data_IF_757147939969
#
_entry.id   IF_757147939969
#
_cell.length_a   1.000
_cell.length_b   1.000
_cell.length_c   1.000
_cell.angle_alpha   90.00
_cell.angle_beta   90.00
_cell.angle_gamma   90.00
#
_symmetry.space_group_name_H-M   'P 1'
#
loop_
_entity.id
_entity.type
_entity.pdbx_description
1 polymer ?
2 non-polymer ?
3 non-polymer ?
4 non-polymer ?
5 water ?
#
# COMPACT_ATOMS: atom_id res chain seq x y z
N UNK A 26 9.52 -20.19 20.26
CA UNK A 26 10.85 -19.58 20.25
C UNK A 26 10.74 -18.16 19.66
N UNK A 27 11.02 -17.11 20.47
CA UNK A 27 11.07 -15.71 20.00
C UNK A 27 12.35 -15.06 20.56
N UNK A 28 13.45 -15.24 19.84
CA UNK A 28 14.82 -15.24 20.39
C UNK A 28 15.65 -14.03 19.89
N UNK A 29 15.61 -12.91 20.61
CA UNK A 29 16.03 -11.64 20.04
C UNK A 29 17.25 -11.08 20.78
N UNK A 30 18.17 -11.98 21.13
CA UNK A 30 19.38 -11.64 21.87
C UNK A 30 19.06 -11.02 23.20
N UNK A 31 20.09 -10.54 23.91
CA UNK A 31 19.83 -9.86 25.18
C UNK A 31 19.45 -8.39 24.99
N UNK A 32 19.75 -7.78 23.82
CA UNK A 32 19.44 -6.36 23.57
C UNK A 32 17.97 -6.02 23.84
N UNK A 33 17.06 -6.92 23.53
CA UNK A 33 15.64 -6.64 23.55
C UNK A 33 14.95 -7.58 24.53
N UNK A 34 14.29 -6.99 25.56
CA UNK A 34 13.70 -7.74 26.67
C UNK A 34 12.30 -7.20 27.02
N UNK A 35 11.46 -8.02 27.68
CA UNK A 35 10.14 -7.58 28.14
C UNK A 35 9.22 -7.26 26.96
N UNK A 45 4.44 -14.03 10.34
CA UNK A 45 4.82 -14.68 11.59
C UNK A 45 4.59 -13.82 12.83
N UNK A 46 5.06 -14.33 13.97
CA UNK A 46 4.76 -13.78 15.30
C UNK A 46 5.33 -12.39 15.49
N UNK A 47 4.58 -11.49 16.15
CA UNK A 47 5.02 -10.11 16.40
C UNK A 47 4.98 -9.84 17.93
N UNK A 48 5.79 -8.89 18.42
CA UNK A 48 5.92 -8.62 19.85
C UNK A 48 6.55 -7.22 20.05
N UNK A 49 6.19 -6.52 21.13
CA UNK A 49 6.89 -5.30 21.55
C UNK A 49 8.05 -5.71 22.49
N UNK A 50 9.09 -4.87 22.62
CA UNK A 50 10.24 -5.22 23.43
C UNK A 50 11.05 -3.98 23.78
N UNK A 51 11.64 -3.96 24.98
CA UNK A 51 12.49 -2.86 25.41
C UNK A 51 13.90 -2.97 24.79
N UNK A 52 14.37 -1.90 24.15
CA UNK A 52 15.68 -1.85 23.52
C UNK A 52 16.65 -1.24 24.52
N UNK A 53 17.72 -1.98 24.86
CA UNK A 53 18.62 -1.58 25.94
C UNK A 53 19.78 -0.66 25.48
N UNK A 54 19.95 -0.40 24.15
CA UNK A 54 21.06 0.43 23.63
C UNK A 54 20.58 1.86 23.36
N UNK A 55 19.47 1.98 22.64
CA UNK A 55 18.65 3.20 22.59
C UNK A 55 17.53 2.93 23.59
N UNK A 56 17.35 3.78 24.60
CA UNK A 56 16.46 3.46 25.73
C UNK A 56 15.01 3.84 25.41
N UNK A 57 14.45 3.11 24.44
CA UNK A 57 13.08 3.27 23.93
C UNK A 57 12.54 1.86 23.65
N UNK A 58 11.22 1.66 23.79
CA UNK A 58 10.61 0.40 23.34
C UNK A 58 10.55 0.36 21.79
N UNK A 59 10.56 -0.86 21.22
CA UNK A 59 10.56 -1.09 19.77
C UNK A 59 9.54 -2.17 19.41
N UNK A 60 9.26 -2.33 18.11
CA UNK A 60 8.48 -3.44 17.58
C UNK A 60 9.47 -4.43 16.95
N UNK A 61 9.17 -5.72 17.04
CA UNK A 61 10.00 -6.80 16.49
C UNK A 61 9.11 -7.81 15.90
N UNK A 62 9.35 -8.16 14.63
CA UNK A 62 8.58 -9.13 13.85
C UNK A 62 9.46 -10.38 13.56
N UNK A 63 8.99 -11.60 13.90
CA UNK A 63 9.67 -12.87 13.64
C UNK A 63 9.25 -13.43 12.29
N UNK A 64 10.22 -13.65 11.42
CA UNK A 64 9.98 -14.14 10.09
C UNK A 64 10.66 -15.49 10.00
N UNK A 65 9.87 -16.53 9.85
CA UNK A 65 10.33 -17.89 9.66
C UNK A 65 9.92 -18.22 8.25
N UNK A 66 10.66 -17.70 7.25
CA UNK A 66 10.19 -17.80 5.87
C UNK A 66 10.82 -18.92 5.05
N UNK A 67 11.84 -19.62 5.58
CA UNK A 67 12.71 -20.40 4.72
C UNK A 67 12.04 -21.71 4.26
N UNK A 68 10.90 -22.14 4.88
CA UNK A 68 10.18 -23.37 4.48
C UNK A 68 9.34 -23.15 3.22
N UNK A 69 9.13 -21.90 2.76
CA UNK A 69 8.28 -21.65 1.59
C UNK A 69 8.93 -20.62 0.67
N UNK A 70 9.13 -20.98 -0.63
CA UNK A 70 9.66 -20.06 -1.67
C UNK A 70 8.98 -18.69 -1.66
N UNK A 71 7.63 -18.64 -1.71
CA UNK A 71 6.93 -17.36 -1.78
C UNK A 71 7.24 -16.49 -0.53
N UNK A 72 7.35 -17.10 0.65
CA UNK A 72 7.72 -16.36 1.86
C UNK A 72 9.12 -15.73 1.70
N UNK A 73 10.04 -16.42 1.03
CA UNK A 73 11.44 -16.03 0.85
C UNK A 73 11.63 -14.83 -0.10
N UNK A 74 10.95 -14.87 -1.25
CA UNK A 74 11.01 -13.82 -2.27
C UNK A 74 10.48 -12.52 -1.68
N UNK A 75 9.34 -12.60 -0.98
CA UNK A 75 8.67 -11.44 -0.42
C UNK A 75 9.50 -10.87 0.73
N UNK A 76 10.11 -11.75 1.55
CA UNK A 76 10.99 -11.34 2.63
C UNK A 76 12.20 -10.56 2.09
N UNK A 77 12.88 -11.09 1.07
CA UNK A 77 14.03 -10.42 0.51
C UNK A 77 13.63 -9.10 -0.11
N UNK A 78 12.52 -9.10 -0.85
CA UNK A 78 12.06 -7.87 -1.55
C UNK A 78 11.80 -6.78 -0.48
N UNK A 79 11.11 -7.11 0.63
CA UNK A 79 10.82 -6.13 1.65
C UNK A 79 12.07 -5.61 2.30
N UNK A 80 12.99 -6.54 2.68
CA UNK A 80 14.21 -6.09 3.35
C UNK A 80 15.00 -5.13 2.48
N UNK A 81 15.23 -5.51 1.22
CA UNK A 81 16.04 -4.68 0.30
C UNK A 81 15.40 -3.27 0.16
N UNK A 82 14.07 -3.23 -0.05
CA UNK A 82 13.38 -1.93 -0.19
C UNK A 82 13.45 -1.10 1.07
N UNK A 83 13.07 -1.65 2.20
CA UNK A 83 13.03 -0.92 3.43
C UNK A 83 14.38 -0.44 3.91
N UNK A 84 15.45 -1.21 3.64
CA UNK A 84 16.79 -0.76 3.98
C UNK A 84 17.26 0.39 3.08
N UNK A 85 16.78 0.44 1.81
CA UNK A 85 17.17 1.50 0.90
C UNK A 85 16.36 2.76 1.16
N UNK A 86 15.10 2.62 1.48
CA UNK A 86 14.25 3.77 1.77
C UNK A 86 14.56 4.44 3.06
N UNK A 87 14.49 5.77 3.04
CA UNK A 87 14.55 6.55 4.25
C UNK A 87 13.58 7.70 4.16
N UNK A 88 12.44 7.59 4.82
CA UNK A 88 11.37 8.57 4.77
C UNK A 88 10.51 8.55 6.01
N UNK A 89 10.09 9.72 6.49
CA UNK A 89 9.28 9.83 7.71
C UNK A 89 7.98 9.05 7.68
N UNK A 90 7.39 8.85 6.45
CA UNK A 90 6.11 8.22 6.34
C UNK A 90 6.22 6.80 5.79
N UNK A 91 7.45 6.17 5.91
CA UNK A 91 7.65 4.79 5.56
C UNK A 91 8.35 4.12 6.72
N UNK A 92 7.85 2.93 7.13
CA UNK A 92 8.43 2.27 8.29
C UNK A 92 9.91 1.91 7.97
N UNK A 93 10.80 2.06 8.96
CA UNK A 93 12.20 1.75 8.74
C UNK A 93 12.52 0.38 9.30
N UNK A 94 13.65 -0.16 8.94
CA UNK A 94 14.23 -1.28 9.73
C UNK A 94 15.33 -0.72 10.66
N UNK A 95 15.14 -0.90 11.94
CA UNK A 95 16.07 -0.46 13.00
C UNK A 95 17.19 -1.45 13.26
N UNK A 96 16.91 -2.71 13.05
CA UNK A 96 17.84 -3.82 13.37
C UNK A 96 17.30 -5.10 12.76
N UNK A 97 18.20 -6.07 12.43
CA UNK A 97 17.80 -7.39 12.03
C UNK A 97 18.63 -8.35 12.84
N UNK A 98 17.96 -9.29 13.48
CA UNK A 98 18.54 -10.34 14.32
C UNK A 98 18.44 -11.66 13.57
N UNK A 99 19.59 -12.35 13.44
CA UNK A 99 19.60 -13.69 12.92
C UNK A 99 20.89 -14.39 13.39
N UNK A 100 20.95 -15.67 13.23
CA UNK A 100 22.13 -16.49 13.60
C UNK A 100 23.36 -16.04 12.82
N UNK A 101 24.57 -16.29 13.36
CA UNK A 101 25.77 -15.82 12.65
C UNK A 101 26.13 -16.56 11.38
N UNK A 102 25.51 -17.69 11.09
CA UNK A 102 25.80 -18.52 9.92
C UNK A 102 24.54 -18.91 9.21
N UNK A 103 24.62 -19.15 7.89
CA UNK A 103 23.47 -19.60 7.12
C UNK A 103 22.92 -20.91 7.67
N UNK A 104 23.83 -21.81 8.08
CA UNK A 104 23.42 -23.12 8.56
C UNK A 104 22.55 -22.99 9.79
N UNK A 105 22.89 -22.09 10.70
CA UNK A 105 22.19 -21.92 11.96
C UNK A 105 20.98 -20.99 11.82
N UNK A 106 20.82 -20.30 10.68
CA UNK A 106 19.79 -19.27 10.54
C UNK A 106 18.48 -19.96 10.18
N UNK A 107 17.52 -20.00 11.09
CA UNK A 107 16.19 -20.57 10.79
C UNK A 107 15.09 -19.53 10.82
N UNK A 108 15.35 -18.36 11.37
CA UNK A 108 14.43 -17.26 11.52
C UNK A 108 15.21 -15.95 11.32
N UNK A 109 14.50 -14.90 10.97
CA UNK A 109 15.02 -13.53 10.98
C UNK A 109 14.06 -12.66 11.81
N UNK A 110 14.58 -11.84 12.68
CA UNK A 110 13.77 -10.87 13.43
C UNK A 110 14.03 -9.48 12.90
N UNK A 111 12.95 -8.79 12.48
CA UNK A 111 13.08 -7.44 11.97
C UNK A 111 12.60 -6.46 13.07
N UNK A 112 13.41 -5.54 13.43
CA UNK A 112 13.15 -4.57 14.50
C UNK A 112 12.77 -3.22 13.84
N UNK A 113 11.63 -2.67 14.23
CA UNK A 113 11.15 -1.41 13.69
C UNK A 113 10.67 -0.49 14.84
N UNK A 114 10.54 0.83 14.55
CA UNK A 114 9.95 1.81 15.48
C UNK A 114 8.62 1.30 15.99
N UNK A 115 8.34 1.58 17.27
CA UNK A 115 7.14 1.08 17.89
C UNK A 115 6.02 1.97 17.35
N UNK A 116 4.92 1.38 16.92
CA UNK A 116 3.77 2.13 16.42
C UNK A 116 2.62 1.49 17.11
N UNK A 117 1.81 2.25 17.80
CA UNK A 117 0.79 1.71 18.68
C UNK A 117 -0.22 0.89 17.91
N UNK A 118 -0.70 1.43 16.75
CA UNK A 118 -1.86 0.88 16.08
C UNK A 118 -1.71 0.98 14.54
N UNK A 119 -2.79 0.69 13.82
CA UNK A 119 -2.83 0.83 12.37
C UNK A 119 -4.19 1.39 11.99
N UNK A 120 -4.37 1.82 10.74
CA UNK A 120 -5.59 2.49 10.36
C UNK A 120 -6.76 1.46 10.34
N UNK A 121 -6.51 0.18 10.08
CA UNK A 121 -7.58 -0.83 10.09
C UNK A 121 -8.18 -0.90 11.53
N UNK A 122 -7.33 -1.04 12.53
CA UNK A 122 -7.78 -1.11 13.94
C UNK A 122 -8.45 0.16 14.35
N UNK A 123 -7.87 1.32 13.93
CA UNK A 123 -8.42 2.60 14.31
C UNK A 123 -9.83 2.81 13.69
N UNK A 124 -10.03 2.45 12.42
CA UNK A 124 -11.33 2.60 11.77
C UNK A 124 -12.40 1.66 12.33
N UNK A 125 -12.00 0.56 12.97
CA UNK A 125 -13.02 -0.37 13.48
C UNK A 125 -13.73 0.26 14.72
N UNK A 126 -13.11 1.24 15.44
CA UNK A 126 -13.72 1.82 16.63
C UNK A 126 -13.80 3.36 16.69
N UNK A 127 -13.01 4.10 15.87
CA UNK A 127 -12.91 5.55 16.01
C UNK A 127 -13.48 6.30 14.81
N UNK A 128 -14.39 7.25 15.05
CA UNK A 128 -14.71 8.27 14.02
C UNK A 128 -13.50 9.21 13.83
N UNK A 129 -13.15 9.49 12.55
CA UNK A 129 -12.08 10.44 12.28
C UNK A 129 -12.69 11.78 11.98
N UNK A 130 -12.18 12.85 12.58
CA UNK A 130 -12.56 14.20 12.18
C UNK A 130 -12.05 14.46 10.78
N UNK A 131 -12.64 15.43 10.06
CA UNK A 131 -12.12 15.85 8.77
C UNK A 131 -10.65 16.26 8.87
N UNK A 132 -10.21 16.91 9.96
CA UNK A 132 -8.80 17.25 10.13
C UNK A 132 -7.90 16.00 10.17
N UNK A 133 -8.33 14.94 10.85
CA UNK A 133 -7.54 13.71 10.93
C UNK A 133 -7.52 13.06 9.55
N UNK A 134 -8.65 13.07 8.82
CA UNK A 134 -8.69 12.48 7.48
C UNK A 134 -7.68 13.18 6.56
N UNK A 135 -7.68 14.49 6.64
CA UNK A 135 -6.85 15.32 5.79
C UNK A 135 -5.37 15.03 6.07
N UNK A 136 -4.99 15.00 7.36
CA UNK A 136 -3.62 14.79 7.78
C UNK A 136 -3.16 13.37 7.44
N UNK A 137 -4.04 12.36 7.66
CA UNK A 137 -3.64 10.97 7.32
C UNK A 137 -3.44 10.88 5.80
N UNK A 138 -4.37 11.44 5.01
CA UNK A 138 -4.26 11.35 3.54
C UNK A 138 -2.99 12.03 3.05
N UNK A 139 -2.69 13.21 3.64
CA UNK A 139 -1.44 13.94 3.33
C UNK A 139 -0.23 13.02 3.53
N UNK A 140 -0.17 12.38 4.70
CA UNK A 140 1.03 11.56 5.03
C UNK A 140 1.11 10.32 4.11
N UNK A 141 -0.03 9.67 3.76
CA UNK A 141 -0.06 8.54 2.84
C UNK A 141 0.54 9.01 1.52
N UNK A 142 0.07 10.15 1.01
CA UNK A 142 0.51 10.61 -0.31
C UNK A 142 1.97 11.08 -0.29
N UNK A 143 2.41 11.66 0.81
CA UNK A 143 3.79 12.13 0.99
C UNK A 143 4.72 10.90 0.92
N UNK A 144 4.36 9.85 1.66
CA UNK A 144 5.11 8.60 1.63
C UNK A 144 5.08 7.98 0.24
N UNK A 145 3.87 7.95 -0.38
CA UNK A 145 3.75 7.38 -1.73
C UNK A 145 4.54 8.15 -2.77
N UNK A 146 4.66 9.45 -2.63
CA UNK A 146 5.48 10.26 -3.56
C UNK A 146 6.91 9.72 -3.57
N UNK A 147 7.43 9.46 -2.37
CA UNK A 147 8.79 8.92 -2.25
C UNK A 147 8.92 7.54 -2.88
N UNK A 148 8.01 6.63 -2.55
CA UNK A 148 7.99 5.29 -3.13
C UNK A 148 7.94 5.33 -4.68
N UNK A 149 7.00 6.06 -5.25
CA UNK A 149 6.89 6.20 -6.68
C UNK A 149 8.11 6.89 -7.29
N UNK A 150 8.71 7.83 -6.59
CA UNK A 150 9.89 8.51 -7.11
C UNK A 150 11.09 7.50 -7.24
N UNK A 151 11.06 6.44 -6.47
CA UNK A 151 12.07 5.37 -6.57
C UNK A 151 11.68 4.33 -7.63
N UNK A 152 10.64 4.60 -8.45
CA UNK A 152 10.11 3.67 -9.46
C UNK A 152 9.63 2.39 -8.86
N UNK A 153 9.17 2.40 -7.58
CA UNK A 153 8.58 1.28 -6.88
C UNK A 153 7.09 1.45 -6.75
N UNK A 154 6.37 0.34 -6.84
CA UNK A 154 4.92 0.25 -6.60
C UNK A 154 4.74 -0.55 -5.34
N UNK A 155 3.92 -0.06 -4.43
CA UNK A 155 3.69 -0.75 -3.16
C UNK A 155 2.84 -2.02 -3.43
N UNK A 156 1.75 -1.84 -4.14
CA UNK A 156 0.83 -2.86 -4.66
C UNK A 156 -0.03 -3.53 -3.61
N UNK A 157 0.01 -3.11 -2.33
CA UNK A 157 -0.95 -3.66 -1.38
C UNK A 157 -1.26 -2.64 -0.30
N UNK A 158 -1.50 -1.39 -0.74
CA UNK A 158 -1.93 -0.40 0.20
C UNK A 158 -3.35 -0.67 0.66
N UNK A 159 -3.50 -0.59 1.97
CA UNK A 159 -4.76 -0.84 2.68
C UNK A 159 -4.61 -0.36 4.12
N UNK A 160 -5.73 -0.16 4.85
CA UNK A 160 -5.64 0.36 6.18
C UNK A 160 -4.69 -0.39 7.10
N UNK A 161 -4.63 -1.73 7.04
CA UNK A 161 -3.77 -2.49 7.98
C UNK A 161 -2.26 -2.28 7.68
N UNK A 162 -1.91 -1.73 6.46
CA UNK A 162 -0.54 -1.42 6.10
C UNK A 162 -0.20 0.04 6.31
N UNK A 163 -0.98 0.76 7.09
CA UNK A 163 -0.71 2.11 7.50
C UNK A 163 -0.65 2.12 9.02
N UNK A 164 0.55 2.20 9.53
CA UNK A 164 0.80 2.24 10.98
C UNK A 164 0.68 3.65 11.53
N UNK A 165 0.15 3.79 12.79
CA UNK A 165 -0.06 5.06 13.45
C UNK A 165 0.46 4.99 14.87
N UNK A 166 0.91 6.07 15.32
CA UNK A 166 1.32 6.21 16.72
C UNK A 166 0.32 7.12 17.42
N UNK A 167 0.54 7.40 18.74
CA UNK A 167 -0.48 8.10 19.52
C UNK A 167 -0.62 9.56 19.14
N UNK A 168 0.36 10.13 18.45
CA UNK A 168 0.30 11.46 17.92
C UNK A 168 -0.09 11.46 16.46
N UNK A 169 -0.59 10.36 15.96
CA UNK A 169 -1.11 10.23 14.59
C UNK A 169 -0.02 10.45 13.50
N UNK A 170 1.27 10.20 13.80
CA UNK A 170 2.27 9.97 12.73
C UNK A 170 1.91 8.70 12.04
N UNK A 171 2.00 8.72 10.68
CA UNK A 171 1.57 7.63 9.85
C UNK A 171 2.78 7.11 9.07
N UNK A 172 2.95 5.82 9.04
CA UNK A 172 4.02 5.15 8.29
C UNK A 172 3.48 3.93 7.49
N UNK A 173 3.74 3.93 6.20
CA UNK A 173 3.42 2.87 5.32
C UNK A 173 4.31 1.67 5.61
N UNK A 174 3.72 0.48 5.72
CA UNK A 174 4.49 -0.75 5.88
C UNK A 174 4.09 -1.83 4.85
N UNK A 175 4.79 -2.97 4.95
CA UNK A 175 4.61 -4.19 4.18
C UNK A 175 4.88 -4.02 2.72
N UNK A 176 6.13 -4.17 2.35
CA UNK A 176 6.52 -4.10 0.95
C UNK A 176 6.74 -5.48 0.30
N UNK A 177 6.10 -6.48 0.85
CA UNK A 177 6.24 -7.86 0.38
C UNK A 177 5.73 -8.13 -1.01
N UNK A 178 4.78 -7.28 -1.52
CA UNK A 178 4.25 -7.43 -2.86
C UNK A 178 4.75 -6.32 -3.80
N UNK A 179 5.72 -5.49 -3.35
CA UNK A 179 6.18 -4.37 -4.13
C UNK A 179 6.93 -4.82 -5.36
N UNK A 180 6.88 -4.03 -6.39
CA UNK A 180 7.58 -4.28 -7.64
C UNK A 180 8.15 -3.01 -8.16
N UNK A 181 9.22 -3.10 -8.99
CA UNK A 181 9.63 -1.99 -9.80
C UNK A 181 8.60 -1.77 -10.87
N UNK A 182 8.21 -0.52 -11.13
CA UNK A 182 7.20 -0.22 -12.14
C UNK A 182 7.65 -0.70 -13.55
N UNK A 183 6.69 -1.15 -14.34
CA UNK A 183 6.99 -1.76 -15.64
C UNK A 183 5.78 -1.58 -16.52
N UNK A 184 5.48 -0.32 -16.87
CA UNK A 184 4.27 -0.05 -17.66
C UNK A 184 4.20 -0.68 -19.02
N UNK A 185 5.35 -0.92 -19.67
CA UNK A 185 5.33 -1.54 -20.99
C UNK A 185 4.92 -3.00 -20.92
N UNK A 186 5.01 -3.66 -19.72
CA UNK A 186 4.54 -5.04 -19.55
C UNK A 186 3.31 -5.15 -18.63
N UNK A 187 2.48 -4.11 -18.60
CA UNK A 187 1.30 -4.11 -17.72
C UNK A 187 0.14 -4.95 -18.27
N UNK A 188 0.10 -5.19 -19.59
CA UNK A 188 -1.09 -5.80 -20.20
C UNK A 188 -1.20 -7.29 -19.96
N UNK A 189 -2.44 -7.73 -19.75
CA UNK A 189 -2.74 -9.15 -19.56
C UNK A 189 -4.20 -9.40 -20.01
N UNK A 190 -4.61 -10.68 -20.04
CA UNK A 190 -5.96 -11.01 -20.40
C UNK A 190 -6.96 -10.76 -19.28
N UNK A 191 -8.20 -11.00 -19.62
CA UNK A 191 -9.36 -10.84 -18.75
C UNK A 191 -9.33 -11.91 -17.66
N UNK A 192 -9.71 -11.53 -16.47
CA UNK A 192 -9.78 -12.44 -15.32
C UNK A 192 -8.43 -13.09 -14.94
N UNK A 193 -7.33 -12.32 -15.04
CA UNK A 193 -6.02 -12.83 -14.66
C UNK A 193 -5.94 -12.78 -13.16
N UNK A 194 -5.50 -13.87 -12.54
CA UNK A 194 -5.45 -13.97 -11.08
C UNK A 194 -4.47 -12.93 -10.53
N UNK A 195 -4.73 -12.46 -9.32
CA UNK A 195 -3.93 -11.38 -8.74
C UNK A 195 -3.77 -11.69 -7.28
N UNK A 196 -2.65 -11.23 -6.67
CA UNK A 196 -2.32 -11.58 -5.27
C UNK A 196 -2.82 -10.51 -4.24
N UNK A 197 -2.71 -9.21 -4.57
CA UNK A 197 -2.96 -8.15 -3.58
C UNK A 197 -4.40 -8.12 -3.10
N UNK A 198 -4.61 -7.59 -1.91
CA UNK A 198 -5.91 -7.55 -1.23
C UNK A 198 -7.11 -7.08 -2.06
N UNK A 199 -8.15 -7.95 -2.13
CA UNK A 199 -9.20 -7.76 -3.12
C UNK A 199 -9.89 -6.40 -3.08
N UNK A 200 -10.28 -5.94 -1.89
CA UNK A 200 -11.11 -4.73 -1.78
C UNK A 200 -10.42 -3.44 -2.26
N UNK A 201 -9.12 -3.48 -2.38
CA UNK A 201 -8.35 -2.27 -2.76
C UNK A 201 -7.80 -2.36 -4.19
N UNK A 202 -8.25 -3.39 -4.98
CA UNK A 202 -7.80 -3.58 -6.35
C UNK A 202 -8.52 -2.68 -7.34
N UNK A 203 -7.76 -2.05 -8.20
CA UNK A 203 -8.25 -1.16 -9.23
C UNK A 203 -9.06 -2.00 -10.27
N UNK A 204 -10.03 -1.36 -10.92
CA UNK A 204 -10.91 -2.11 -11.85
C UNK A 204 -10.13 -2.83 -12.93
N UNK A 205 -9.05 -2.18 -13.44
CA UNK A 205 -8.29 -2.74 -14.54
C UNK A 205 -7.61 -4.07 -14.20
N UNK A 206 -7.35 -4.34 -12.91
CA UNK A 206 -6.77 -5.65 -12.51
C UNK A 206 -7.64 -6.83 -13.02
N UNK A 207 -8.95 -6.65 -12.97
CA UNK A 207 -9.87 -7.71 -13.36
C UNK A 207 -10.08 -7.77 -14.88
N UNK A 208 -9.58 -6.76 -15.61
CA UNK A 208 -9.87 -6.56 -16.99
C UNK A 208 -8.65 -6.79 -17.85
N UNK A 209 -7.51 -6.07 -17.60
CA UNK A 209 -6.38 -6.13 -18.53
C UNK A 209 -5.02 -5.71 -17.95
N UNK A 210 -4.90 -5.65 -16.63
CA UNK A 210 -3.71 -5.09 -15.99
C UNK A 210 -3.09 -6.05 -14.98
N UNK A 211 -1.74 -6.12 -15.02
CA UNK A 211 -0.91 -6.83 -14.06
C UNK A 211 -0.53 -6.01 -12.80
N UNK A 212 -0.98 -4.77 -12.68
CA UNK A 212 -0.61 -3.94 -11.54
C UNK A 212 0.83 -3.49 -11.53
N UNK A 213 1.33 -3.22 -12.74
CA UNK A 213 2.72 -2.77 -12.89
C UNK A 213 2.84 -1.28 -13.17
N UNK A 214 1.80 -0.46 -12.89
CA UNK A 214 1.89 0.98 -13.06
C UNK A 214 1.49 1.68 -11.78
N UNK A 215 1.98 2.92 -11.62
CA UNK A 215 1.76 3.72 -10.43
C UNK A 215 0.27 3.97 -10.12
N UNK A 216 -0.54 4.02 -11.18
CA UNK A 216 -1.98 4.23 -11.02
C UNK A 216 -2.67 3.15 -10.17
N UNK A 217 -2.04 1.97 -10.03
CA UNK A 217 -2.60 0.88 -9.18
C UNK A 217 -2.66 1.33 -7.71
N UNK A 218 -1.63 2.03 -7.28
CA UNK A 218 -1.49 2.49 -5.93
C UNK A 218 -2.43 3.66 -5.65
N UNK A 219 -2.60 4.57 -6.61
CA UNK A 219 -3.53 5.68 -6.40
C UNK A 219 -4.97 5.17 -6.18
N UNK A 220 -5.40 4.13 -6.93
CA UNK A 220 -6.73 3.56 -6.72
C UNK A 220 -6.86 3.12 -5.26
N UNK A 221 -5.86 2.40 -4.74
CA UNK A 221 -5.91 1.88 -3.38
C UNK A 221 -6.05 3.03 -2.41
N UNK A 222 -5.27 4.11 -2.62
CA UNK A 222 -5.36 5.30 -1.77
C UNK A 222 -6.76 5.89 -1.81
N UNK A 223 -7.37 5.97 -2.99
CA UNK A 223 -8.75 6.43 -3.11
C UNK A 223 -9.69 5.57 -2.27
N UNK A 224 -9.51 4.23 -2.33
CA UNK A 224 -10.32 3.33 -1.51
C UNK A 224 -10.16 3.61 -0.01
N UNK A 225 -8.92 3.89 0.40
CA UNK A 225 -8.60 4.21 1.80
C UNK A 225 -9.24 5.53 2.19
N UNK A 226 -9.15 6.54 1.35
CA UNK A 226 -9.82 7.82 1.62
C UNK A 226 -11.36 7.61 1.86
N UNK A 227 -11.99 6.93 0.96
CA UNK A 227 -13.43 6.59 1.08
C UNK A 227 -13.72 5.86 2.39
N UNK A 228 -12.85 4.94 2.77
CA UNK A 228 -13.02 4.17 3.99
C UNK A 228 -12.85 5.07 5.24
N UNK A 229 -11.93 6.04 5.19
CA UNK A 229 -11.79 7.00 6.28
C UNK A 229 -13.03 7.87 6.44
N UNK A 230 -13.73 8.14 5.35
CA UNK A 230 -14.87 9.03 5.38
C UNK A 230 -16.06 8.39 6.07
N UNK A 231 -16.18 7.05 5.98
CA UNK A 231 -17.35 6.37 6.47
C UNK A 231 -17.08 5.20 7.43
N UNK A 232 -15.81 4.89 7.71
CA UNK A 232 -15.41 3.72 8.49
C UNK A 232 -15.81 2.37 7.89
N UNK A 233 -16.18 2.31 6.61
CA UNK A 233 -16.57 1.06 5.98
C UNK A 233 -15.84 0.99 4.64
N UNK A 234 -15.37 -0.19 4.23
CA UNK A 234 -14.75 -0.31 2.89
C UNK A 234 -15.74 0.07 1.81
N UNK A 235 -15.28 0.80 0.83
CA UNK A 235 -16.17 1.30 -0.22
C UNK A 235 -16.62 0.19 -1.20
N UNK A 236 -15.75 -0.76 -1.49
CA UNK A 236 -15.95 -1.83 -2.48
C UNK A 236 -15.58 -3.20 -1.84
N UNK A 237 -16.38 -3.67 -0.90
CA UNK A 237 -16.10 -4.97 -0.24
C UNK A 237 -16.59 -6.15 -1.06
N UNK A 238 -15.94 -6.39 -2.20
CA UNK A 238 -16.24 -7.57 -3.01
C UNK A 238 -16.02 -8.85 -2.24
N UNK A 239 -16.86 -9.87 -2.48
CA UNK A 239 -16.69 -11.18 -1.82
C UNK A 239 -15.89 -12.21 -2.62
N UNK A 240 -15.56 -11.91 -3.84
CA UNK A 240 -14.76 -12.77 -4.68
C UNK A 240 -14.36 -12.00 -5.93
N UNK A 241 -13.45 -12.60 -6.70
CA UNK A 241 -12.74 -11.93 -7.77
C UNK A 241 -13.59 -10.96 -8.62
N UNK A 242 -14.69 -11.44 -9.29
CA UNK A 242 -15.42 -10.57 -10.23
C UNK A 242 -16.43 -9.69 -9.51
N UNK A 243 -16.89 -10.12 -8.31
CA UNK A 243 -17.75 -9.28 -7.44
C UNK A 243 -17.08 -7.94 -7.15
N UNK A 244 -15.75 -7.91 -7.08
CA UNK A 244 -15.02 -6.67 -6.82
C UNK A 244 -15.33 -5.64 -7.91
N UNK A 245 -15.27 -6.08 -9.19
CA UNK A 245 -15.64 -5.17 -10.30
C UNK A 245 -17.13 -4.75 -10.26
N UNK A 246 -18.05 -5.66 -9.91
CA UNK A 246 -19.46 -5.32 -9.68
C UNK A 246 -19.61 -4.13 -8.69
N UNK A 247 -18.89 -4.20 -7.55
CA UNK A 247 -18.97 -3.15 -6.54
C UNK A 247 -18.52 -1.80 -7.14
N UNK A 248 -17.40 -1.82 -7.82
CA UNK A 248 -16.81 -0.60 -8.39
C UNK A 248 -17.77 0.04 -9.40
N UNK A 249 -18.26 -0.76 -10.33
CA UNK A 249 -19.21 -0.29 -11.32
C UNK A 249 -20.55 0.14 -10.72
N UNK A 250 -20.98 -0.49 -9.63
CA UNK A 250 -22.16 -0.05 -8.90
C UNK A 250 -22.11 1.37 -8.41
N UNK A 251 -20.87 1.91 -8.14
CA UNK A 251 -20.73 3.32 -7.71
C UNK A 251 -20.31 4.24 -8.83
N UNK A 252 -19.26 3.87 -9.60
CA UNK A 252 -18.80 4.75 -10.68
C UNK A 252 -19.79 4.78 -11.87
N UNK A 253 -20.58 3.74 -11.99
CA UNK A 253 -21.45 3.56 -13.14
C UNK A 253 -20.71 2.96 -14.31
N UNK A 254 -21.44 2.71 -15.42
CA UNK A 254 -20.87 2.14 -16.62
C UNK A 254 -19.75 2.99 -17.18
N UNK A 255 -18.64 2.38 -17.60
CA UNK A 255 -17.59 3.16 -18.29
C UNK A 255 -18.09 3.76 -19.58
N UNK A 256 -17.58 4.95 -19.86
CA UNK A 256 -17.88 5.67 -21.07
C UNK A 256 -17.39 4.95 -22.29
N UNK A 257 -17.92 5.32 -23.49
CA UNK A 257 -17.39 4.75 -24.72
C UNK A 257 -15.89 4.97 -24.86
N UNK A 258 -15.42 6.19 -24.57
CA UNK A 258 -14.01 6.52 -24.65
C UNK A 258 -13.16 5.60 -23.77
N UNK A 259 -13.60 5.40 -22.54
CA UNK A 259 -12.89 4.53 -21.63
C UNK A 259 -12.91 3.07 -22.05
N UNK A 260 -14.04 2.60 -22.61
CA UNK A 260 -14.06 1.28 -23.23
C UNK A 260 -13.15 1.16 -24.42
N UNK A 261 -13.11 2.18 -25.28
CA UNK A 261 -12.26 2.13 -26.47
C UNK A 261 -10.80 1.97 -26.12
N UNK A 262 -10.39 2.39 -24.90
CA UNK A 262 -9.07 2.14 -24.39
C UNK A 262 -8.77 0.70 -24.02
N UNK A 263 -9.78 -0.15 -23.84
CA UNK A 263 -9.58 -1.54 -23.49
C UNK A 263 -9.59 -2.31 -24.82
N UNK A 264 -8.43 -2.66 -25.36
CA UNK A 264 -8.41 -3.41 -26.65
C UNK A 264 -8.77 -4.89 -26.47
N UNK A 265 -8.49 -5.43 -25.29
CA UNK A 265 -8.77 -6.81 -24.99
C UNK A 265 -10.25 -7.14 -25.19
N UNK A 266 -10.56 -8.05 -26.10
CA UNK A 266 -11.95 -8.30 -26.49
C UNK A 266 -12.77 -8.97 -25.40
N UNK A 267 -12.21 -9.93 -24.65
CA UNK A 267 -12.98 -10.61 -23.60
C UNK A 267 -13.34 -9.56 -22.52
N UNK A 268 -12.38 -8.69 -22.14
CA UNK A 268 -12.68 -7.67 -21.13
C UNK A 268 -13.71 -6.68 -21.64
N UNK A 269 -13.50 -6.15 -22.90
CA UNK A 269 -14.45 -5.22 -23.47
C UNK A 269 -15.87 -5.77 -23.56
N UNK A 270 -15.99 -6.98 -24.07
CA UNK A 270 -17.31 -7.58 -24.30
C UNK A 270 -17.99 -7.90 -22.98
N UNK A 271 -17.20 -8.23 -21.96
CA UNK A 271 -17.80 -8.39 -20.61
C UNK A 271 -18.46 -7.10 -20.17
N UNK A 272 -17.72 -5.99 -20.26
CA UNK A 272 -18.28 -4.72 -19.90
C UNK A 272 -19.50 -4.34 -20.74
N UNK A 273 -19.47 -4.61 -22.07
CA UNK A 273 -20.63 -4.31 -22.91
C UNK A 273 -21.84 -5.17 -22.57
N UNK A 274 -21.64 -6.34 -21.96
CA UNK A 274 -22.73 -7.25 -21.60
C UNK A 274 -23.52 -6.78 -20.41
N UNK A 275 -23.01 -5.81 -19.63
CA UNK A 275 -23.65 -5.46 -18.37
C UNK A 275 -24.76 -4.45 -18.67
N UNK A 276 -25.83 -4.50 -17.91
CA UNK A 276 -26.81 -3.40 -17.97
C UNK A 276 -26.19 -2.05 -17.59
N UNK A 277 -26.76 -0.96 -18.14
CA UNK A 277 -26.33 0.40 -17.87
C UNK A 277 -26.50 0.68 -16.40
N UNK A 278 -25.46 1.22 -15.73
CA UNK A 278 -25.49 1.62 -14.31
C UNK A 278 -25.11 3.10 -14.29
N UNK A 279 -25.86 3.89 -13.52
CA UNK A 279 -25.63 5.31 -13.35
C UNK A 279 -24.64 5.50 -12.19
N UNK A 280 -23.85 6.54 -12.28
CA UNK A 280 -22.93 6.95 -11.22
C UNK A 280 -23.73 7.32 -9.95
N UNK A 281 -23.25 6.87 -8.79
CA UNK A 281 -23.77 7.28 -7.48
C UNK A 281 -22.93 8.51 -7.12
N UNK A 282 -23.57 9.69 -6.95
CA UNK A 282 -22.83 10.90 -6.57
C UNK A 282 -22.14 10.73 -5.25
N UNK A 283 -20.89 11.17 -5.17
CA UNK A 283 -20.10 11.03 -3.95
C UNK A 283 -20.75 11.72 -2.77
N UNK A 284 -21.40 12.87 -3.01
CA UNK A 284 -22.02 13.64 -1.92
C UNK A 284 -23.27 12.94 -1.32
N UNK A 285 -23.88 12.02 -2.07
CA UNK A 285 -24.92 11.14 -1.55
C UNK A 285 -24.38 9.96 -0.74
N UNK A 286 -23.25 9.40 -1.18
CA UNK A 286 -22.58 8.32 -0.51
C UNK A 286 -21.91 8.80 0.79
N UNK A 287 -21.45 10.06 0.82
CA UNK A 287 -20.65 10.66 1.89
C UNK A 287 -21.22 12.06 2.18
N UNK A 288 -22.43 12.09 2.75
CA UNK A 288 -23.10 13.39 2.97
C UNK A 288 -22.39 14.32 3.98
N UNK A 289 -21.60 13.77 4.91
CA UNK A 289 -20.86 14.61 5.88
C UNK A 289 -19.45 15.00 5.41
N UNK A 290 -19.00 14.52 4.21
CA UNK A 290 -17.65 14.78 3.78
C UNK A 290 -17.42 16.18 3.30
N UNK A 291 -16.21 16.67 3.49
CA UNK A 291 -15.72 17.92 2.94
C UNK A 291 -15.80 17.84 1.41
N UNK A 292 -16.37 18.87 0.75
CA UNK A 292 -16.53 18.83 -0.71
C UNK A 292 -15.18 18.68 -1.44
N UNK A 293 -14.13 19.31 -0.92
CA UNK A 293 -12.81 19.22 -1.54
C UNK A 293 -12.27 17.81 -1.44
N UNK A 294 -12.53 17.13 -0.31
CA UNK A 294 -12.16 15.70 -0.18
C UNK A 294 -12.83 14.84 -1.26
N UNK A 295 -14.13 15.10 -1.55
CA UNK A 295 -14.83 14.35 -2.53
C UNK A 295 -14.35 14.64 -3.94
N UNK A 296 -13.87 15.85 -4.22
CA UNK A 296 -13.35 16.17 -5.54
C UNK A 296 -12.06 15.35 -5.75
N UNK A 297 -11.22 15.27 -4.72
CA UNK A 297 -9.96 14.49 -4.86
C UNK A 297 -10.26 13.02 -4.92
N UNK A 298 -11.21 12.53 -4.08
CA UNK A 298 -11.64 11.15 -4.14
C UNK A 298 -12.08 10.72 -5.55
N UNK A 299 -12.90 11.59 -6.19
CA UNK A 299 -13.35 11.35 -7.54
C UNK A 299 -12.16 11.13 -8.50
N UNK A 300 -11.11 11.94 -8.32
CA UNK A 300 -9.96 11.92 -9.19
C UNK A 300 -9.05 10.69 -8.95
N UNK A 301 -9.03 10.18 -7.71
CA UNK A 301 -8.28 8.97 -7.40
C UNK A 301 -9.07 7.72 -7.86
N UNK A 302 -10.41 7.74 -7.74
CA UNK A 302 -11.25 6.63 -8.16
C UNK A 302 -11.80 6.83 -9.54
N UNK A 303 -10.92 7.16 -10.46
CA UNK A 303 -11.27 7.29 -11.85
C UNK A 303 -11.11 5.89 -12.51
N UNK A 304 -12.07 5.48 -13.30
CA UNK A 304 -12.04 4.16 -13.93
C UNK A 304 -10.80 3.95 -14.82
N UNK A 305 -10.55 4.92 -15.72
CA UNK A 305 -9.51 4.84 -16.72
C UNK A 305 -8.19 5.17 -16.03
N UNK A 306 -7.25 4.20 -15.89
CA UNK A 306 -6.01 4.47 -15.14
C UNK A 306 -5.15 5.57 -15.73
N UNK A 307 -5.25 5.80 -17.04
CA UNK A 307 -4.51 6.90 -17.69
C UNK A 307 -5.01 8.28 -17.24
N UNK A 308 -6.29 8.42 -16.92
CA UNK A 308 -6.87 9.67 -16.52
C UNK A 308 -6.81 9.85 -14.99
N UNK A 309 -6.46 8.81 -14.27
CA UNK A 309 -6.36 8.84 -12.81
C UNK A 309 -5.31 9.81 -12.34
N UNK A 310 -5.57 10.55 -11.30
CA UNK A 310 -4.62 11.53 -10.77
C UNK A 310 -3.31 10.87 -10.33
N UNK A 311 -2.17 11.53 -10.53
CA UNK A 311 -0.91 11.03 -10.04
C UNK A 311 -0.57 11.58 -8.66
N UNK A 312 0.39 10.92 -7.97
CA UNK A 312 0.62 11.26 -6.56
C UNK A 312 0.96 12.73 -6.33
N UNK A 313 1.81 13.32 -7.20
CA UNK A 313 2.18 14.74 -7.04
C UNK A 313 1.02 15.71 -7.28
N UNK A 314 0.14 15.40 -8.27
CA UNK A 314 -1.10 16.18 -8.46
C UNK A 314 -2.02 16.09 -7.28
N UNK A 315 -2.11 14.89 -6.70
CA UNK A 315 -2.94 14.71 -5.52
C UNK A 315 -2.44 15.59 -4.36
N UNK A 316 -1.14 15.58 -4.08
CA UNK A 316 -0.58 16.44 -3.04
C UNK A 316 -0.93 17.92 -3.26
N UNK A 317 -0.95 18.37 -4.55
CA UNK A 317 -1.18 19.76 -4.94
C UNK A 317 -2.71 20.10 -4.96
N UNK A 318 -3.61 19.14 -4.61
CA UNK A 318 -5.05 19.34 -4.70
C UNK A 318 -5.49 20.27 -3.55
N UNK A 319 -6.46 21.16 -3.79
CA UNK A 319 -6.94 22.06 -2.71
C UNK A 319 -7.29 21.41 -1.38
N UNK A 320 -7.77 20.16 -1.36
CA UNK A 320 -8.05 19.49 -0.08
C UNK A 320 -6.84 19.49 0.90
N UNK A 321 -5.60 19.39 0.34
CA UNK A 321 -4.36 19.26 1.10
C UNK A 321 -3.57 20.57 1.21
N UNK A 322 -4.18 21.70 0.86
CA UNK A 322 -3.45 22.98 0.82
C UNK A 322 -2.86 23.40 2.15
N UNK A 323 -3.45 23.00 3.27
CA UNK A 323 -2.84 23.32 4.58
C UNK A 323 -1.46 22.68 4.82
N UNK A 324 -1.17 21.56 4.11
CA UNK A 324 0.01 20.77 4.34
C UNK A 324 0.98 20.82 3.16
N UNK A 325 0.46 21.03 1.93
CA UNK A 325 1.28 20.91 0.72
C UNK A 325 2.48 21.80 0.75
N UNK A 326 3.62 21.20 0.58
CA UNK A 326 4.90 21.90 0.55
C UNK A 326 5.90 21.02 -0.17
N UNK A 327 6.03 21.16 -1.50
CA UNK A 327 6.81 20.16 -2.23
C UNK A 327 8.27 20.11 -1.86
N UNK A 328 8.83 21.22 -1.30
CA UNK A 328 10.19 21.20 -0.81
C UNK A 328 10.34 20.32 0.43
N UNK A 329 9.22 20.02 1.13
CA UNK A 329 9.25 19.19 2.29
C UNK A 329 8.53 17.84 2.01
N UNK A 330 8.55 17.41 0.74
CA UNK A 330 7.95 16.15 0.31
C UNK A 330 9.06 15.51 -0.51
N UNK A 331 10.03 14.93 0.19
CA UNK A 331 11.21 14.43 -0.50
C UNK A 331 11.02 13.24 -1.42
N UNK A 332 11.97 13.16 -2.35
CA UNK A 332 12.06 12.05 -3.29
C UNK A 332 13.32 11.24 -3.06
N UNK A 333 13.34 10.02 -3.61
CA UNK A 333 14.44 9.09 -3.47
C UNK A 333 15.64 9.59 -4.30
N UNK A 334 16.85 9.39 -3.79
CA UNK A 334 18.07 9.81 -4.46
C UNK A 334 18.31 9.07 -5.78
N UNK A 335 17.77 7.84 -5.95
CA UNK A 335 17.85 7.17 -7.25
C UNK A 335 16.75 6.13 -7.46
N UNK A 336 16.49 5.72 -8.72
CA UNK A 336 15.53 4.61 -8.92
C UNK A 336 16.03 3.33 -8.24
N UNK A 337 15.09 2.52 -7.81
CA UNK A 337 15.30 1.18 -7.29
C UNK A 337 14.93 0.18 -8.40
N UNK A 347 16.35 -19.57 -7.13
CA UNK A 347 15.68 -20.51 -6.21
C UNK A 347 15.99 -20.22 -4.74
N UNK A 348 15.16 -20.80 -3.84
CA UNK A 348 15.25 -20.65 -2.41
C UNK A 348 16.64 -20.69 -1.78
N UNK A 349 17.57 -21.54 -2.26
CA UNK A 349 18.87 -21.69 -1.60
C UNK A 349 19.70 -20.43 -1.85
N UNK A 350 19.65 -19.91 -3.08
CA UNK A 350 20.27 -18.62 -3.34
C UNK A 350 19.44 -17.53 -2.59
N UNK A 351 18.08 -17.65 -2.41
CA UNK A 351 17.26 -16.62 -1.71
C UNK A 351 17.63 -16.52 -0.22
N UNK A 352 17.87 -17.65 0.45
CA UNK A 352 18.33 -17.64 1.84
C UNK A 352 19.71 -17.01 1.95
N UNK A 353 20.61 -17.32 0.98
CA UNK A 353 21.94 -16.65 0.92
C UNK A 353 21.81 -15.17 0.70
N UNK A 354 20.87 -14.76 -0.16
CA UNK A 354 20.67 -13.35 -0.44
C UNK A 354 20.14 -12.62 0.83
N UNK A 355 19.24 -13.23 1.57
CA UNK A 355 18.73 -12.69 2.84
C UNK A 355 19.84 -12.64 3.87
N UNK A 356 20.62 -13.70 4.01
CA UNK A 356 21.82 -13.67 4.89
C UNK A 356 22.74 -12.45 4.55
N UNK A 357 23.05 -12.27 3.24
CA UNK A 357 23.95 -11.19 2.83
C UNK A 357 23.36 -9.82 3.08
N UNK A 358 22.08 -9.68 2.77
CA UNK A 358 21.34 -8.43 2.93
C UNK A 358 21.23 -8.02 4.39
N UNK A 359 21.27 -8.98 5.35
CA UNK A 359 21.12 -8.67 6.77
C UNK A 359 22.47 -8.60 7.52
N UNK A 360 23.60 -8.84 6.82
CA UNK A 360 24.94 -8.80 7.38
C UNK A 360 25.31 -7.53 8.13
N UNK A 361 24.80 -6.34 7.73
CA UNK A 361 25.27 -5.08 8.32
C UNK A 361 24.82 -4.86 9.77
N UNK A 362 23.85 -5.66 10.25
CA UNK A 362 23.35 -5.56 11.60
C UNK A 362 24.08 -6.52 12.56
N UNK A 363 25.01 -7.30 12.07
CA UNK A 363 25.76 -8.21 12.90
C UNK A 363 26.84 -7.46 13.66
N UNK A 364 27.10 -7.85 14.94
CA UNK A 364 28.16 -7.17 15.74
C UNK A 364 29.49 -6.93 15.03
X LIG B 1 -9.50 -13.63 -5.29
X LIG B 1 -10.45 -12.53 -5.58
X LIG B 1 -9.92 -14.84 -6.13
X LIG B 1 -9.48 -13.89 -3.89
X LIG B 1 -8.10 -13.23 -5.75
X LIG C 1 0.31 18.41 12.35
X LIG C 1 1.59 17.93 12.79
X LIG C 1 -0.82 17.55 12.84
X LIG C 1 -2.06 18.13 12.47
X LIG C 1 -3.15 17.79 13.34
X LIG C 1 -4.03 16.78 12.67
X LIG C 1 -5.36 16.84 13.15
X LIG D 1 1.86 -2.00 15.71
X LIG D 1 2.56 -5.21 12.08
X LIG D 1 2.74 -4.77 9.69
X LIG D 1 2.72 -3.58 7.41
X LIG D 1 4.01 -3.31 13.07
X LIG D 1 5.22 -3.27 12.37
X LIG D 1 6.20 -2.34 12.69
X LIG D 1 5.99 -1.43 13.73
X LIG D 1 4.79 -1.47 14.44
X LIG D 1 3.81 -2.40 14.10
X LIG D 1 1.97 -4.45 8.41
X LIG D 1 3.94 -5.03 9.66
X LIG D 1 2.02 -4.75 10.81
X LIG D 1 2.86 -4.08 13.01
X LIG D 1 1.98 -3.70 13.94
X LIG D 1 2.58 -2.65 14.62
X LIG D 1 1.64 -2.67 16.40
X LIG D 1 1.05 -1.58 15.37
X LIG D 1 2.44 -1.31 16.10
X LIG D 1 3.38 -5.73 11.91
X LIG D 1 1.90 -5.81 12.50
X LIG D 1 3.65 -3.91 7.33
X LIG D 1 2.29 -3.67 6.54
X LIG D 1 5.36 -3.89 11.65
X LIG D 1 7.01 -2.32 12.20
X LIG D 1 6.65 -0.79 13.95
X LIG D 1 4.64 -0.84 15.15
X LIG D 1 1.73 -5.29 7.98
X LIG D 1 1.13 -3.99 8.66
X LIG D 1 1.21 -4.45 10.78
#
# INVERSE_FOLDING_TARGET
MAHHHHHHMAAAAAAGAGPEMVRGQVFDVGPRYTNLSYIGEGAYGMVCSAYDNVNKVRVAIKKISPFEHQTYCQRTLREIKILLRFRHENIIGINDIIRAPTIEQMKDVYIVQDLMETDLYKLLKTQHLSNDHICYFLYQILRGLKYIHSANVLHRDLKPSNLLLNTTCDLKICDFGLARVADPDHDHTGFLTEYVATRWYRAPEIMLNSKGYTKSIDIWSVGCILAEMLSNRPIFPGKHYLDQLNHILGILGSPSQEDLNCIINLKARNYLLSLPHKNKVPWNRLFPNADSKALDLLDKMLTFNPHKRIEVEQALAHPYLEQYYDPSDEPIAEAPFKFDMELDDLPKEKLKELIFEETARFQPGYRS
SO4 S O1 O2 O3 O4
PEG C1 O1 C2 O2 C3 C4 O4
NB3 C1 C5 C7 C10 C11 C12 C13 C14 C15 C16 C9 O8 N6 C4 N3 N2 H18 H19 H17 H20 H21 H24 H1 H26 H27 H28 H29 H23 H30 H22
#
